data_IF_412347374092
#
_entry.id   IF_412347374092
#
_cell.length_a   1.000
_cell.length_b   1.000
_cell.length_c   1.000
_cell.angle_alpha   90.00
_cell.angle_beta   90.00
_cell.angle_gamma   90.00
#
_symmetry.space_group_name_H-M   'P 1'
#
loop_
_entity.id
_entity.type
_entity.pdbx_description
1 polymer ?
#
# COMPACT_ATOMS: atom_id res chain seq x y z
N UNK A 1 2.76 -2.26 21.94
CA UNK A 1 2.90 -1.73 20.88
C UNK A 1 1.11 -1.50 20.17
N UNK A 2 1.03 0.03 19.97
CA UNK A 2 -0.38 0.50 19.43
C UNK A 2 -0.88 0.13 18.32
N UNK A 3 -0.06 -0.05 17.19
CA UNK A 3 0.05 -0.71 15.71
C UNK A 3 -0.52 -2.61 16.07
N UNK A 4 -1.65 -2.91 14.85
CA UNK A 4 -1.78 -3.74 14.59
C UNK A 4 -1.37 -4.54 13.43
N UNK A 5 -0.50 -5.43 13.68
CA UNK A 5 0.67 -5.45 12.96
C UNK A 5 0.63 -7.44 12.77
N UNK A 6 0.75 -8.06 11.73
CA UNK A 6 0.47 -9.57 12.30
C UNK A 6 1.22 -10.46 10.87
N UNK A 7 1.64 -11.25 10.86
CA UNK A 7 1.88 -12.28 9.63
C UNK A 7 3.33 -13.56 10.02
N UNK A 8 3.64 -14.48 9.39
CA UNK A 8 3.12 -14.86 8.11
C UNK A 8 1.71 -14.84 7.86
N UNK A 9 1.31 -14.53 6.61
CA UNK A 9 -0.43 -15.09 6.35
C UNK A 9 -0.09 -14.72 4.85
N UNK A 10 -1.44 -15.81 4.61
CA UNK A 10 -1.62 -15.29 2.48
C UNK A 10 -2.27 -13.92 2.58
N UNK A 11 -2.25 -14.14 1.16
CA UNK A 11 -2.92 -13.18 0.81
C UNK A 11 -4.44 -12.96 0.99
N UNK A 12 -4.68 -13.74 0.90
CA UNK A 12 -6.21 -14.28 0.87
C UNK A 12 -6.72 -14.28 1.80
N UNK A 13 -5.97 -14.85 3.34
CA UNK A 13 -5.85 -15.06 4.55
C UNK A 13 -6.56 -13.41 5.02
N UNK A 14 -5.57 -12.87 4.06
CA UNK A 14 -5.35 -10.97 4.98
C UNK A 14 -6.59 -10.32 4.79
N UNK A 15 -7.28 -10.68 3.64
CA UNK A 15 -8.05 -9.47 3.12
C UNK A 15 -9.47 -9.62 3.41
N UNK A 16 -9.56 -11.51 3.53
CA UNK A 16 -10.55 -12.13 3.34
C UNK A 16 -11.11 -12.16 5.15
N UNK A 17 -12.20 -11.89 6.06
CA UNK A 17 -12.47 -11.47 7.14
C UNK A 17 -12.98 -12.83 7.56
N UNK A 18 -14.01 -13.72 7.08
CA UNK A 18 -13.89 -14.90 7.09
C UNK A 18 -12.45 -15.99 7.35
N UNK A 19 -11.90 -16.41 6.32
CA UNK A 19 -11.02 -16.85 6.69
C UNK A 19 -9.65 -16.56 7.50
N UNK A 20 -9.94 -14.92 8.12
CA UNK A 20 -8.91 -14.82 8.72
C UNK A 20 -9.44 -14.95 10.67
N UNK A 21 -10.82 -14.50 10.52
CA UNK A 21 -11.25 -15.20 11.91
C UNK A 21 -11.28 -17.44 11.78
N UNK A 22 -11.67 -17.77 11.16
CA UNK A 22 -11.32 -19.01 11.27
C UNK A 22 -10.02 -20.04 11.32
N UNK A 23 -8.91 -19.13 10.39
CA UNK A 23 -8.02 -19.66 10.27
C UNK A 23 -6.71 -19.15 11.85
N UNK A 24 -6.81 -17.78 11.87
CA UNK A 24 -5.77 -17.18 12.45
C UNK A 24 -7.15 -15.99 13.71
N UNK A 25 -7.82 -17.09 14.82
CA UNK A 25 -8.51 -16.35 15.14
C UNK A 25 -8.01 -15.57 16.37
N UNK A 26 -6.93 -15.85 16.75
CA UNK A 26 -5.74 -14.72 17.89
C UNK A 26 -4.89 -13.57 16.82
N UNK A 27 -5.16 -13.31 15.60
CA UNK A 27 -4.98 -12.64 15.03
C UNK A 27 -5.41 -10.98 15.71
N UNK A 28 -4.37 -9.82 15.63
CA UNK A 28 -5.32 -8.76 15.90
C UNK A 28 -5.50 -8.17 14.58
N UNK A 29 -5.40 -8.63 13.18
CA UNK A 29 -5.41 -7.76 12.15
C UNK A 29 -6.76 -8.82 11.48
N UNK A 30 -7.94 -8.64 11.44
CA UNK A 30 -9.05 -9.32 11.12
C UNK A 30 -9.68 -8.90 9.40
N UNK A 31 -9.26 -7.28 9.04
CA UNK A 31 -9.53 -6.49 7.90
C UNK A 31 -8.22 -5.88 7.67
N UNK A 32 -7.05 -6.48 7.07
CA UNK A 32 -6.11 -5.89 6.59
C UNK A 32 -6.13 -4.79 5.39
N UNK A 33 -5.90 -3.32 5.96
CA UNK A 33 -5.88 -2.83 4.94
C UNK A 33 -4.31 -2.23 4.68
N UNK A 34 -3.18 -2.63 5.15
CA UNK A 34 -1.80 -2.79 5.03
C UNK A 34 -1.55 -4.06 4.23
N UNK A 35 -1.28 -4.33 3.39
CA UNK A 35 -0.19 -5.69 2.85
C UNK A 35 1.60 -4.85 2.44
N UNK A 36 2.02 -5.57 3.13
CA UNK A 36 3.46 -5.78 3.17
C UNK A 36 4.22 -6.97 2.66
N UNK A 37 4.68 -6.58 1.44
CA UNK A 37 5.17 -7.91 0.40
C UNK A 37 6.60 -7.85 0.53
N UNK A 38 6.95 -9.66 0.78
CA UNK A 38 8.31 -10.11 1.07
C UNK A 38 9.30 -9.30 0.10
N UNK A 39 9.12 -8.37 -1.09
CA UNK A 39 10.18 -8.61 -2.02
C UNK A 39 9.17 -7.90 -3.24
N UNK A 40 10.12 -6.66 -4.27
CA UNK A 40 9.81 -5.41 -5.03
C UNK A 40 9.09 -6.53 -6.29
N UNK A 41 9.54 -7.59 -6.72
CA UNK A 41 8.84 -8.49 -7.32
C UNK A 41 7.21 -8.74 -7.23
N UNK A 42 7.16 -9.05 -5.93
CA UNK A 42 5.28 -9.83 -5.58
C UNK A 42 4.97 -8.36 -5.28
N UNK A 43 5.40 -7.29 -5.02
CA UNK A 43 4.76 -5.83 -4.52
C UNK A 43 4.53 -5.61 -6.19
N UNK A 44 5.45 -5.63 -7.40
CA UNK A 44 5.21 -5.03 -8.63
C UNK A 44 3.70 -5.60 -9.35
N UNK A 45 4.05 -7.35 -9.41
CA UNK A 45 2.56 -7.93 -9.84
C UNK A 45 1.87 -7.88 -8.72
N UNK A 46 1.54 -7.67 -7.35
CA UNK A 46 -0.10 -7.61 -7.18
C UNK A 46 -0.41 -6.11 -7.32
N UNK A 47 0.37 -5.49 -7.15
CA UNK A 47 -0.49 -3.92 -7.32
C UNK A 47 -0.48 -3.81 -8.81
N UNK A 48 0.13 -4.04 -9.91
CA UNK A 48 -0.38 -3.94 -11.61
C UNK A 48 -1.64 -4.97 -11.69
N UNK A 49 -1.77 -6.17 -11.16
CA UNK A 49 -2.89 -6.89 -11.10
C UNK A 49 -4.26 -5.94 -10.54
N UNK A 50 -3.94 -5.87 -10.10
CA UNK A 50 -5.57 -5.04 -8.89
C UNK A 50 -5.76 -3.88 -9.84
N UNK A 51 -4.44 -3.21 -10.10
CA UNK A 51 -4.90 -1.79 -11.08
C UNK A 51 -5.67 -3.02 -12.57
N UNK A 52 -4.77 -3.14 -13.13
CA UNK A 52 -5.52 -3.49 -14.65
C UNK A 52 -6.49 -4.24 -14.52
N UNK A 53 -6.72 -5.45 -14.03
CA UNK A 53 -7.71 -6.76 -13.52
C UNK A 53 -8.97 -6.45 -12.71
N UNK A 54 -8.32 -5.77 -11.27
CA UNK A 54 -9.40 -5.44 -10.59
C UNK A 54 -10.34 -4.05 -10.67
N UNK A 55 -9.18 -3.32 -11.51
CA UNK A 55 -10.26 -1.80 -11.50
C UNK A 55 -10.08 -0.80 -10.86
N UNK A 56 -8.82 -1.41 -9.63
CA UNK A 56 -8.30 -0.40 -8.76
C UNK A 56 -7.83 0.85 -8.79
N UNK A 57 -7.90 1.66 -8.45
CA UNK A 57 -7.02 3.08 -8.54
C UNK A 57 -5.92 2.62 -7.89
N UNK A 58 -4.74 3.49 -8.69
CA UNK A 58 -3.17 3.24 -8.51
C UNK A 58 -3.17 4.62 -7.85
N UNK A 59 -2.22 5.11 -6.54
CA UNK A 59 -1.45 6.60 -6.58
C UNK A 59 -0.46 5.76 -6.12
N UNK A 60 0.45 6.41 -7.06
CA UNK A 60 2.26 6.23 -6.70
C UNK A 60 3.16 5.83 -7.59
N UNK A 61 4.47 5.84 -7.83
CA UNK A 61 4.84 5.51 -6.43
C UNK A 61 4.94 6.52 -5.17
N UNK A 62 4.60 6.27 -4.32
CA UNK A 62 4.75 6.86 -2.88
C UNK A 62 5.95 6.37 -1.55
N UNK A 63 7.07 7.39 -2.10
CA UNK A 63 8.24 7.48 -1.06
C UNK A 63 8.14 7.85 0.25
N UNK A 64 8.73 6.90 1.24
CA UNK A 64 8.43 6.67 2.41
C UNK A 64 10.05 6.85 2.93
N UNK A 65 10.21 7.16 4.28
CA UNK A 65 11.76 7.54 5.07
C UNK A 65 12.32 8.16 4.62
N UNK A 66 11.95 8.88 3.46
CA UNK A 66 13.26 10.08 3.65
C UNK A 66 13.07 11.34 4.09
N UNK A 67 14.18 11.98 4.36
CA UNK A 67 14.74 13.04 5.33
C UNK A 67 14.45 14.71 4.98
N UNK A 68 13.18 14.60 3.34
CA UNK A 68 12.61 15.55 2.63
C UNK A 68 11.61 15.15 1.67
N UNK A 69 10.44 16.06 1.85
CA UNK A 69 9.28 15.33 1.04
C UNK A 69 9.67 15.34 -0.53
N UNK A 70 10.14 14.17 -1.04
CA UNK A 70 10.44 13.69 -2.65
C UNK A 70 9.54 12.62 -2.51
N UNK A 71 9.09 12.48 -3.68
CA UNK A 71 8.58 11.49 -4.54
C UNK A 71 9.12 11.63 -6.04
N UNK A 72 9.09 10.14 -6.73
CA UNK A 72 9.30 10.05 -7.98
C UNK A 72 8.12 9.52 -8.82
N UNK A 73 8.46 10.00 -10.21
CA UNK A 73 7.42 10.04 -10.86
C UNK A 73 8.14 8.81 -12.55
N UNK A 74 7.21 7.79 -12.81
CA UNK A 74 7.78 7.14 -13.99
C UNK A 74 7.24 7.81 -15.30
N UNK A 75 8.12 7.32 -16.29
CA UNK A 75 8.37 7.98 -17.48
C UNK A 75 6.79 7.53 -18.27
N UNK A 76 6.20 8.11 -18.41
CA UNK A 76 4.82 7.88 -19.26
C UNK A 76 3.52 7.61 -18.46
N UNK A 77 3.59 8.32 -17.15
CA UNK A 77 2.83 9.18 -16.12
C UNK A 77 1.85 9.97 -17.12
N UNK A 78 0.39 9.75 -16.36
CA UNK A 78 -1.03 10.91 -16.87
C UNK A 78 -0.61 12.20 -16.11
N UNK A 79 -0.97 13.37 -16.50
CA UNK A 79 -1.08 14.58 -16.40
C UNK A 79 -1.89 14.36 -14.81
N UNK A 80 -2.52 13.64 -14.60
CA UNK A 80 -3.50 13.10 -13.31
C UNK A 80 -2.61 12.54 -12.29
N UNK A 81 -1.89 11.74 -12.65
CA UNK A 81 -0.29 11.38 -11.91
C UNK A 81 0.20 11.97 -11.33
N UNK A 82 1.19 12.94 -11.87
CA UNK A 82 1.96 14.38 -11.53
C UNK A 82 0.81 15.12 -10.41
N UNK A 83 -0.43 15.78 -10.83
CA UNK A 83 -0.83 16.20 -9.69
C UNK A 83 -1.85 15.62 -8.86
N UNK A 84 -1.26 14.18 -8.65
CA UNK A 84 -1.66 13.65 -7.31
C UNK A 84 -0.44 13.38 -6.45
N UNK A 85 0.38 13.02 -7.05
CA UNK A 85 1.84 12.86 -6.17
C UNK A 85 2.30 14.31 -5.65
N UNK A 86 2.32 15.26 -6.60
CA UNK A 86 2.42 16.78 -6.18
C UNK A 86 1.34 17.56 -4.71
N UNK A 87 0.05 16.44 -4.75
CA UNK A 87 -0.76 17.06 -3.60
C UNK A 87 0.03 15.95 -2.50
N UNK A 88 0.10 14.63 -2.54
CA UNK A 88 0.79 14.47 -1.87
C UNK A 88 2.01 14.68 -1.19
N UNK A 89 3.38 14.87 -2.05
CA UNK A 89 4.09 15.89 -1.79
C UNK A 89 4.09 17.12 -0.59
N UNK A 90 2.95 17.69 -0.82
CA UNK A 90 2.33 19.11 -0.14
C UNK A 90 2.24 18.38 1.36
N UNK A 91 1.38 17.62 0.79
CA UNK A 91 0.67 17.02 2.52
C UNK A 91 1.54 16.50 3.29
N UNK A 92 3.21 15.72 2.83
CA UNK A 92 4.50 15.29 3.36
C UNK A 92 5.03 16.15 3.85
N UNK A 93 5.08 17.31 3.32
CA UNK A 93 5.68 18.18 3.55
C UNK A 93 5.56 19.65 4.93
N UNK A 94 3.68 19.36 5.15
CA UNK A 94 2.92 19.91 6.12
C UNK A 94 3.07 19.03 7.66
N UNK A 95 3.05 17.91 7.06
CA UNK A 95 3.34 16.77 8.22
C UNK A 95 4.30 17.41 9.50
N UNK A 96 5.50 17.48 8.49
CA UNK A 96 6.29 17.37 9.21
C UNK A 96 7.03 18.91 10.07
N UNK A 97 5.85 19.85 9.72
CA UNK A 97 5.91 21.04 10.62
C UNK A 97 5.82 20.87 11.96
#
# INVERSE_FOLDING_TARGET
PDIAVDGEMQADTAVVPEIVEERYPFSRVKDANILVFPNLEAANVAYKLLNRLGGAETIGPVLMGMGKPIHVLQAGDAVEEIVRIAAVAVLDAQLRE
#
